data_IF_330861517103
#
_entry.id   IF_330861517103
#
_cell.length_a   1.000
_cell.length_b   1.000
_cell.length_c   1.000
_cell.angle_alpha   90.00
_cell.angle_beta   90.00
_cell.angle_gamma   90.00
#
_symmetry.space_group_name_H-M   'P 1'
#
loop_
_entity.id
_entity.type
_entity.pdbx_description
1 polymer ?
#
# COMPACT_ATOMS: atom_id res chain seq x y z
N UNK A 1 -99.01 18.74 -38.17
CA UNK A 1 -98.63 19.78 -38.74
C UNK A 1 -97.40 19.46 -38.22
N UNK A 2 -96.27 19.61 -39.17
CA UNK A 2 -94.68 19.62 -39.59
C UNK A 2 -93.67 18.32 -38.86
N UNK A 3 -93.30 17.67 -40.20
CA UNK A 3 -92.08 16.73 -40.20
C UNK A 3 -91.15 17.54 -39.57
N UNK A 4 -90.21 16.72 -38.81
CA UNK A 4 -88.79 17.14 -38.85
C UNK A 4 -88.12 15.65 -38.74
N UNK A 5 -86.85 15.43 -39.89
CA UNK A 5 -86.47 14.07 -40.42
C UNK A 5 -85.25 14.14 -39.52
N UNK A 6 -85.17 13.51 -38.64
CA UNK A 6 -83.31 13.04 -37.89
C UNK A 6 -82.72 12.35 -39.02
N UNK A 7 -81.41 12.70 -39.68
CA UNK A 7 -80.41 12.56 -40.19
C UNK A 7 -79.61 12.01 -38.99
N UNK A 8 -79.62 10.44 -39.35
CA UNK A 8 -78.10 9.23 -38.30
C UNK A 8 -77.04 9.58 -38.93
N UNK A 9 -76.09 10.64 -38.05
CA UNK A 9 -74.33 10.59 -38.97
C UNK A 9 -73.81 8.73 -38.08
N UNK A 10 -73.60 7.99 -39.19
CA UNK A 10 -73.00 6.80 -38.41
C UNK A 10 -71.08 7.47 -38.55
N UNK A 11 -70.74 7.35 -37.49
CA UNK A 11 -69.45 7.66 -37.08
C UNK A 11 -68.14 6.60 -37.09
N UNK A 12 -67.84 6.51 -38.16
CA UNK A 12 -66.56 5.49 -38.42
C UNK A 12 -65.90 5.51 -38.09
N UNK A 13 -65.54 4.55 -36.38
CA UNK A 13 -64.35 4.87 -34.98
C UNK A 13 -63.01 3.63 -35.60
N UNK A 14 -62.61 4.37 -36.62
CA UNK A 14 -61.16 3.41 -36.83
C UNK A 14 -60.15 3.46 -35.48
N UNK A 15 -59.97 2.43 -34.75
CA UNK A 15 -59.35 1.71 -34.29
C UNK A 15 -57.44 1.41 -34.65
N UNK A 16 -57.25 2.39 -34.35
CA UNK A 16 -55.61 2.10 -34.63
C UNK A 16 -54.84 1.17 -33.66
N UNK A 17 -54.96 -0.08 -33.85
CA UNK A 17 -53.96 -1.02 -33.09
C UNK A 17 -53.00 -0.81 -32.89
N UNK A 18 -52.28 -0.06 -31.90
CA UNK A 18 -50.87 0.18 -31.91
C UNK A 18 -50.19 -1.40 -31.42
N UNK A 19 -49.29 -2.06 -32.15
CA UNK A 19 -48.55 -3.61 -32.13
C UNK A 19 -47.59 -2.83 -30.92
N UNK A 20 -47.67 -3.30 -29.57
CA UNK A 20 -46.53 -2.69 -28.84
C UNK A 20 -45.77 -3.87 -28.70
N UNK A 21 -44.23 -3.61 -29.18
CA UNK A 21 -43.30 -5.09 -29.23
C UNK A 21 -43.79 -5.87 -27.89
N UNK A 22 -44.21 -6.46 -27.56
CA UNK A 22 -43.47 -7.84 -26.36
C UNK A 22 -42.20 -7.76 -26.57
N UNK A 23 -41.68 -6.91 -25.55
CA UNK A 23 -40.19 -7.43 -24.92
C UNK A 23 -40.52 -9.02 -24.52
N UNK A 24 -39.91 -10.07 -24.94
CA UNK A 24 -39.97 -11.56 -25.09
C UNK A 24 -38.84 -11.31 -23.59
N UNK A 25 -39.82 -11.55 -21.95
CA UNK A 25 -39.09 -12.01 -21.22
C UNK A 25 -38.32 -13.26 -21.30
N UNK A 26 -36.98 -13.41 -21.37
CA UNK A 26 -35.56 -14.55 -20.75
C UNK A 26 -36.77 -15.67 -20.69
N UNK A 27 -37.02 -16.34 -21.07
CA UNK A 27 -38.12 -17.47 -20.59
C UNK A 27 -36.91 -18.36 -19.25
N UNK A 28 -37.04 -18.49 -17.96
CA UNK A 28 -36.30 -18.88 -17.12
C UNK A 28 -35.59 -20.23 -17.57
N UNK A 29 -34.78 -20.62 -17.59
CA UNK A 29 -34.04 -22.17 -18.04
C UNK A 29 -35.43 -22.92 -17.30
N UNK A 30 -35.68 -24.10 -17.83
CA UNK A 30 -36.29 -25.35 -17.07
C UNK A 30 -35.03 -26.05 -16.29
N UNK A 31 -35.23 -26.59 -15.28
CA UNK A 31 -34.33 -27.88 -14.20
C UNK A 31 -33.75 -28.60 -14.87
N UNK A 32 -34.36 -29.27 -16.53
CA UNK A 32 -33.22 -29.90 -17.10
C UNK A 32 -32.60 -29.35 -18.16
N UNK A 33 -33.00 -28.06 -18.26
CA UNK A 33 -31.88 -26.88 -18.93
C UNK A 33 -30.42 -26.78 -17.98
N UNK A 34 -31.12 -26.39 -16.97
CA UNK A 34 -29.54 -25.86 -15.97
C UNK A 34 -28.68 -27.05 -15.54
N UNK A 35 -29.72 -28.33 -15.18
CA UNK A 35 -28.68 -29.49 -15.17
C UNK A 35 -28.02 -30.29 -16.21
N UNK A 36 -28.60 -29.45 -17.83
CA UNK A 36 -27.45 -29.95 -18.88
C UNK A 36 -26.16 -28.74 -18.83
N UNK A 37 -26.59 -27.64 -18.63
CA UNK A 37 -26.20 -26.50 -18.46
C UNK A 37 -24.63 -26.87 -17.62
N UNK A 38 -25.38 -26.99 -16.05
CA UNK A 38 -24.35 -27.48 -15.05
C UNK A 38 -23.28 -28.19 -15.42
N UNK A 39 -23.70 -29.73 -16.25
CA UNK A 39 -23.06 -30.66 -16.75
C UNK A 39 -22.03 -30.01 -17.49
N UNK A 40 -22.15 -29.44 -19.10
CA UNK A 40 -21.17 -29.05 -19.69
C UNK A 40 -20.05 -27.87 -19.29
N UNK A 41 -20.63 -27.06 -17.76
CA UNK A 41 -19.53 -26.38 -17.94
C UNK A 41 -18.60 -26.63 -16.84
N UNK A 42 -19.40 -28.12 -15.75
CA UNK A 42 -18.09 -29.39 -15.16
C UNK A 42 -16.98 -29.83 -16.28
N UNK A 43 -17.63 -30.27 -17.27
CA UNK A 43 -16.87 -30.75 -18.21
C UNK A 43 -15.88 -30.17 -19.26
N UNK A 44 -16.16 -29.17 -19.26
CA UNK A 44 -15.67 -27.84 -19.96
C UNK A 44 -14.50 -27.62 -19.25
N UNK A 45 -14.60 -26.98 -17.69
CA UNK A 45 -13.78 -27.06 -16.51
C UNK A 45 -12.55 -27.13 -16.20
N UNK A 46 -13.17 -29.29 -16.61
CA UNK A 46 -12.32 -30.05 -15.95
C UNK A 46 -11.24 -30.45 -17.47
N UNK A 47 -11.74 -30.33 -18.38
CA UNK A 47 -10.95 -30.71 -19.94
C UNK A 47 -10.10 -29.57 -20.17
N UNK A 48 -10.65 -28.64 -19.61
CA UNK A 48 -10.10 -26.87 -19.88
C UNK A 48 -9.75 -26.00 -18.39
N UNK A 49 -8.98 -26.55 -17.53
CA UNK A 49 -8.12 -26.47 -16.47
C UNK A 49 -7.67 -24.97 -16.08
N UNK A 50 -6.69 -24.58 -17.68
CA UNK A 50 -6.26 -23.36 -17.98
C UNK A 50 -7.19 -22.30 -18.16
N UNK A 51 -8.77 -22.20 -18.64
CA UNK A 51 -9.74 -21.45 -18.41
C UNK A 51 -9.83 -20.53 -17.26
N UNK A 52 -9.64 -21.46 -15.75
CA UNK A 52 -9.61 -20.90 -14.00
C UNK A 52 -8.13 -20.10 -13.87
N UNK A 53 -7.25 -20.95 -14.67
CA UNK A 53 -6.19 -20.08 -14.34
C UNK A 53 -6.01 -18.89 -15.15
N UNK A 54 -5.96 -18.59 -16.41
CA UNK A 54 -6.71 -16.99 -17.06
C UNK A 54 -7.26 -16.29 -16.28
N UNK A 55 -8.52 -17.01 -16.07
CA UNK A 55 -9.85 -16.19 -15.01
C UNK A 55 -8.90 -15.08 -13.91
N UNK A 56 -8.19 -16.40 -13.05
CA UNK A 56 -7.91 -15.82 -12.05
C UNK A 56 -5.90 -15.10 -12.37
N UNK A 57 -6.02 -15.00 -12.73
CA UNK A 57 -4.48 -13.84 -13.81
C UNK A 57 -5.25 -12.61 -14.52
N UNK A 58 -6.43 -12.60 -15.00
CA UNK A 58 -7.35 -11.24 -15.63
C UNK A 58 -7.79 -11.02 -14.17
N UNK A 59 -8.22 -11.16 -12.85
CA UNK A 59 -8.87 -11.11 -11.82
C UNK A 59 -7.80 -10.16 -11.09
N UNK A 60 -6.61 -10.88 -10.54
CA UNK A 60 -4.68 -10.20 -10.23
C UNK A 60 -4.49 -9.35 -10.65
N UNK A 61 -4.91 -9.10 -11.75
CA UNK A 61 -4.11 -8.10 -12.77
C UNK A 61 -5.67 -6.99 -12.53
N UNK A 62 -6.47 -7.24 -12.97
CA UNK A 62 -7.79 -6.25 -12.25
C UNK A 62 -7.36 -5.59 -10.88
N UNK A 63 -7.25 -5.96 -10.24
CA UNK A 63 -7.18 -6.28 -8.53
C UNK A 63 -5.78 -4.99 -8.35
N UNK A 64 -4.45 -5.42 -9.15
CA UNK A 64 -3.37 -5.06 -9.34
C UNK A 64 -3.68 -3.69 -9.50
N UNK A 65 -4.33 -3.30 -10.63
CA UNK A 65 -4.63 -2.13 -11.73
C UNK A 65 -5.38 -1.01 -10.05
N UNK A 66 -6.50 -1.77 -9.32
CA UNK A 66 -7.17 -0.95 -8.58
C UNK A 66 -7.01 -0.90 -7.40
N UNK A 67 -5.84 -1.25 -7.16
CA UNK A 67 -4.98 -0.99 -5.80
C UNK A 67 -3.49 0.01 -6.17
N UNK A 68 -3.31 -0.43 -6.80
CA UNK A 68 -2.60 1.19 -7.72
C UNK A 68 -3.10 2.48 -7.60
N UNK A 69 -3.68 2.47 -8.52
CA UNK A 69 -4.44 3.78 -8.51
C UNK A 69 -5.22 3.99 -7.24
N UNK A 70 -5.91 2.99 -6.28
CA UNK A 70 -5.85 4.02 -4.57
C UNK A 70 -4.50 4.09 -3.92
N UNK A 71 -3.85 3.71 -4.14
CA UNK A 71 -2.36 3.71 -3.52
C UNK A 71 -1.96 5.21 -3.98
N UNK A 72 -2.21 5.17 -5.60
CA UNK A 72 -1.30 6.92 -5.63
C UNK A 72 -2.42 7.96 -5.58
N UNK A 73 -3.79 7.97 -5.26
CA UNK A 73 -4.46 8.53 -4.68
C UNK A 73 -4.46 9.09 -3.45
N UNK A 74 -4.14 7.63 -2.44
CA UNK A 74 -3.97 7.91 -0.92
C UNK A 74 -2.52 8.43 -0.68
N UNK A 75 -1.43 8.30 -1.81
CA UNK A 75 0.01 9.03 -1.37
C UNK A 75 -0.01 10.30 -1.85
N UNK A 76 -0.69 10.58 -2.85
CA UNK A 76 -0.66 12.10 -3.60
C UNK A 76 -1.69 12.99 -2.30
N UNK A 77 -2.66 12.27 -1.46
CA UNK A 77 -3.28 13.15 -0.53
C UNK A 77 -2.64 12.91 0.95
N UNK A 78 -1.60 12.37 1.01
CA UNK A 78 -0.35 12.11 2.90
C UNK A 78 1.08 12.79 2.03
N UNK A 79 1.05 12.98 0.90
CA UNK A 79 2.59 13.23 0.64
C UNK A 79 3.30 14.15 1.40
N UNK A 80 3.03 15.05 2.22
CA UNK A 80 3.74 15.52 3.25
C UNK A 80 4.03 15.21 4.01
N UNK A 81 3.11 14.26 4.36
CA UNK A 81 3.25 13.34 5.99
C UNK A 81 4.73 12.01 5.29
N UNK A 82 4.09 11.53 4.25
CA UNK A 82 5.28 10.17 3.42
C UNK A 82 6.30 11.01 3.15
N UNK A 83 6.50 11.90 3.08
CA UNK A 83 7.99 12.71 2.02
C UNK A 83 8.67 13.36 2.72
N UNK A 84 7.85 14.27 3.60
CA UNK A 84 7.95 15.53 4.00
C UNK A 84 8.33 15.71 5.82
N UNK A 85 7.65 14.98 6.61
CA UNK A 85 7.53 14.92 7.82
C UNK A 85 8.32 15.25 8.81
N UNK A 86 8.55 16.31 9.33
CA UNK A 86 9.65 16.97 10.36
C UNK A 86 9.85 15.70 11.25
N UNK A 87 9.00 14.67 11.32
CA UNK A 87 9.02 13.47 12.21
C UNK A 87 9.81 12.17 11.48
N UNK A 88 10.42 12.32 10.82
CA UNK A 88 10.85 11.08 10.02
C UNK A 88 12.71 11.50 9.65
N UNK A 89 13.41 10.07 9.51
CA UNK A 89 14.72 10.35 9.58
C UNK A 89 14.64 10.47 8.14
N UNK A 90 15.79 10.81 7.83
CA UNK A 90 16.04 11.38 6.20
C UNK A 90 17.62 11.11 6.56
N UNK A 91 18.00 10.04 5.55
CA UNK A 91 19.31 9.27 5.08
C UNK A 91 19.52 9.95 3.48
N UNK A 92 20.92 9.94 3.17
CA UNK A 92 21.36 9.87 1.85
C UNK A 92 21.04 11.58 1.10
N UNK A 93 20.36 12.05 0.35
CA UNK A 93 20.44 13.42 -0.38
C UNK A 93 19.22 13.65 0.11
N UNK A 94 19.01 14.99 1.04
CA UNK A 94 17.64 15.27 1.27
C UNK A 94 17.06 16.15 0.36
N UNK A 95 17.71 16.65 -0.69
CA UNK A 95 17.38 17.22 -2.27
C UNK A 95 17.19 16.19 -3.43
N UNK A 96 17.19 14.94 -3.18
CA UNK A 96 17.32 13.77 -3.89
C UNK A 96 16.07 14.14 -4.59
N UNK A 97 16.61 13.79 -6.03
CA UNK A 97 15.39 13.53 -6.64
C UNK A 97 14.19 12.48 -6.90
N UNK A 98 14.45 11.33 -6.07
CA UNK A 98 13.67 10.44 -5.77
C UNK A 98 13.79 10.31 -4.08
N UNK A 99 12.59 9.89 -3.64
CA UNK A 99 12.44 9.74 -2.21
C UNK A 99 12.02 8.50 -2.15
N UNK A 100 12.58 7.02 -1.67
CA UNK A 100 12.86 6.12 -1.05
C UNK A 100 12.36 5.98 0.45
N UNK A 101 10.91 5.70 0.73
CA UNK A 101 10.22 5.71 1.90
C UNK A 101 10.30 4.22 2.27
N UNK A 102 10.56 3.22 3.54
CA UNK A 102 11.06 2.24 4.08
C UNK A 102 9.99 2.41 5.47
N UNK A 103 8.38 1.35 5.82
CA UNK A 103 8.38 1.46 6.92
C UNK A 103 8.78 -0.20 7.30
N UNK A 104 9.17 0.23 8.93
CA UNK A 104 10.11 -1.17 8.97
C UNK A 104 10.00 -1.65 10.32
N UNK A 105 10.54 -2.27 10.90
CA UNK A 105 10.06 -3.70 12.49
C UNK A 105 11.28 -3.75 12.84
N UNK A 106 12.36 -3.32 13.95
CA UNK A 106 12.94 -3.89 14.59
C UNK A 106 13.82 -5.26 14.80
N UNK A 107 11.93 -6.33 14.86
CA UNK A 107 12.10 -7.67 15.15
C UNK A 107 12.05 -8.16 13.87
N UNK A 108 11.69 -7.46 12.49
CA UNK A 108 11.69 -8.01 11.72
C UNK A 108 12.76 -9.08 10.93
N UNK A 109 12.53 -10.11 10.78
CA UNK A 109 13.82 -11.06 10.32
C UNK A 109 13.90 -10.44 8.65
N UNK A 110 13.17 -10.02 7.54
CA UNK A 110 12.95 -9.58 6.33
C UNK A 110 13.53 -8.23 6.28
N UNK A 111 12.82 -7.08 7.58
CA UNK A 111 14.14 -5.64 7.56
C UNK A 111 15.27 -6.00 7.74
N UNK A 112 15.58 -6.85 8.39
CA UNK A 112 17.37 -6.98 8.63
C UNK A 112 17.96 -7.37 7.16
N UNK A 113 17.05 -8.55 6.39
CA UNK A 113 17.96 -9.04 5.13
C UNK A 113 18.10 -7.48 4.48
N UNK A 114 17.04 -6.50 4.33
CA UNK A 114 16.38 -5.42 3.58
C UNK A 114 17.44 -4.17 3.64
N UNK A 115 17.73 -4.39 4.86
CA UNK A 115 18.95 -3.65 5.32
C UNK A 115 20.30 -3.40 4.68
N UNK A 116 20.72 -4.37 4.05
CA UNK A 116 21.57 -4.43 3.39
C UNK A 116 21.13 -3.90 2.16
N UNK A 117 20.15 -4.13 1.24
CA UNK A 117 19.54 -3.79 -0.03
C UNK A 117 20.08 -1.97 0.05
N UNK A 118 18.88 -1.05 1.13
CA UNK A 118 18.96 -0.22 1.34
C UNK A 118 20.16 0.68 1.71
N UNK A 119 21.15 -0.08 2.43
CA UNK A 119 22.58 0.73 2.73
C UNK A 119 22.92 0.81 1.05
N UNK A 120 22.76 -0.70 0.51
CA UNK A 120 23.48 -0.27 -1.10
C UNK A 120 23.16 0.84 -1.96
N UNK A 121 21.76 0.83 -1.86
CA UNK A 121 21.30 1.77 -2.46
C UNK A 121 21.63 3.41 -2.07
N UNK A 122 21.68 3.33 -0.92
CA UNK A 122 22.07 4.71 -0.33
C UNK A 122 23.69 5.11 -0.62
N UNK A 123 24.39 3.43 -0.69
CA UNK A 123 26.16 3.95 -0.98
C UNK A 123 26.12 4.72 -2.92
N UNK A 124 25.14 3.87 -3.51
CA UNK A 124 25.12 3.83 -5.04
C UNK A 124 24.51 5.18 -5.85
N UNK A 125 23.61 5.43 -5.06
CA UNK A 125 22.72 6.19 -5.73
C UNK A 125 23.29 7.97 -4.55
N UNK A 126 23.62 8.76 -5.36
CA UNK A 126 24.24 10.10 -4.00
C UNK A 126 22.37 11.06 -4.77
N UNK A 127 22.08 10.57 -5.53
CA UNK A 127 20.68 11.57 -5.75
C UNK A 127 19.46 10.92 -5.09
N UNK A 128 19.03 9.64 -4.64
CA UNK A 128 18.57 9.07 -3.64
C UNK A 128 18.22 9.95 -2.28
N UNK A 129 17.05 10.35 -1.77
CA UNK A 129 16.63 10.56 -0.25
C UNK A 129 15.89 9.21 0.11
N UNK A 130 16.35 8.80 1.37
CA UNK A 130 16.32 7.45 2.17
C UNK A 130 15.32 8.18 3.43
N UNK A 131 14.00 7.82 3.32
CA UNK A 131 12.81 7.83 4.89
C UNK A 131 12.78 6.50 5.17
N UNK A 132 13.48 7.01 6.51
CA UNK A 132 12.94 5.77 7.50
C UNK A 132 11.63 6.07 8.83
N UNK A 133 10.88 5.03 8.53
CA UNK A 133 9.65 5.04 9.39
C UNK A 133 9.26 3.97 10.35
N UNK A 134 9.40 4.19 11.26
CA UNK A 134 9.04 3.00 12.45
C UNK A 134 7.45 2.56 12.43
N UNK A 135 7.43 1.26 11.69
CA UNK A 135 5.87 0.27 12.28
C UNK A 135 6.10 -0.81 13.03
N UNK A 136 5.81 -0.71 14.23
CA UNK A 136 6.24 -1.82 15.44
C UNK A 136 5.37 -2.03 15.18
N UNK A 137 5.19 -3.60 14.27
CA UNK A 137 3.51 -4.43 14.27
C UNK A 137 4.29 -5.72 14.57
N UNK A 138 4.72 -6.32 15.31
CA UNK A 138 6.14 -7.48 15.47
C UNK A 138 5.75 -7.62 17.39
N UNK A 139 4.96 -6.57 18.35
CA UNK A 139 4.60 -6.71 19.23
C UNK A 139 5.32 -6.00 20.04
N UNK A 140 5.18 -6.06 21.87
CA UNK A 140 5.74 -5.09 22.83
C UNK A 140 7.03 -4.53 22.37
N UNK A 141 7.72 -5.29 22.37
CA UNK A 141 9.34 -5.51 22.16
C UNK A 141 9.73 -4.45 20.97
N UNK A 142 8.75 -4.41 19.82
CA UNK A 142 8.98 -3.71 18.86
C UNK A 142 8.82 -2.43 19.26
N UNK A 143 7.57 -1.89 19.73
CA UNK A 143 7.34 -0.89 19.85
C UNK A 143 8.10 0.29 21.45
N UNK A 144 8.44 -0.82 22.12
CA UNK A 144 9.54 -0.08 22.71
C UNK A 144 11.07 0.24 22.01
N UNK A 145 11.25 -0.21 21.33
CA UNK A 145 12.66 -0.49 20.43
C UNK A 145 12.53 1.32 19.90
N UNK A 146 11.06 1.09 18.46
CA UNK A 146 10.89 2.25 18.06
C UNK A 146 10.29 3.39 18.84
N UNK A 147 10.38 3.37 19.95
CA UNK A 147 10.33 4.24 20.81
C UNK A 147 11.78 5.09 21.35
N UNK A 148 12.30 4.12 21.57
CA UNK A 148 13.99 4.49 21.79
C UNK A 148 14.80 5.26 20.28
N UNK A 149 14.08 4.16 19.40
CA UNK A 149 14.55 5.09 18.24
C UNK A 149 13.92 6.76 17.56
N UNK A 150 12.89 6.27 18.04
CA UNK A 150 12.97 8.14 17.61
C UNK A 150 13.32 9.11 18.94
N UNK A 151 13.34 8.90 20.30
CA UNK A 151 14.46 9.04 20.69
C UNK A 151 15.94 9.26 20.51
N UNK A 152 16.28 8.47 19.89
CA UNK A 152 17.62 8.64 19.08
C UNK A 152 17.65 10.04 17.89
N UNK A 153 16.30 9.86 17.07
CA UNK A 153 16.71 10.92 15.88
C UNK A 153 16.08 12.07 16.65
N UNK A 154 15.74 12.50 17.86
CA UNK A 154 15.76 13.54 17.93
C UNK A 154 16.76 14.29 18.69
N UNK A 155 18.02 13.49 18.93
CA UNK A 155 19.57 14.17 19.19
C UNK A 155 19.89 14.05 17.74
N UNK A 156 19.59 13.26 17.23
CA UNK A 156 20.43 13.18 15.70
C UNK A 156 20.17 14.29 14.69
N UNK A 157 20.38 15.47 13.92
CA UNK A 157 19.85 16.14 12.88
C UNK A 157 20.02 16.10 11.55
N UNK A 158 21.21 14.91 11.84
CA UNK A 158 22.19 13.97 10.55
C UNK A 158 21.91 13.27 10.09
N UNK A 159 21.16 12.33 10.42
CA UNK A 159 20.67 10.74 10.34
C UNK A 159 22.33 10.24 10.56
N UNK A 160 23.22 10.17 10.83
CA UNK A 160 24.64 9.46 11.01
C UNK A 160 24.26 8.97 12.46
N UNK A 161 24.12 9.39 13.34
CA UNK A 161 23.65 8.35 14.91
C UNK A 161 22.97 7.51 14.64
N UNK A 162 21.40 8.29 14.07
CA UNK A 162 20.39 7.02 13.92
C UNK A 162 20.68 6.15 12.58
N UNK A 163 21.76 5.99 11.75
CA UNK A 163 21.37 5.24 10.90
C UNK A 163 23.01 3.75 11.78
N UNK A 164 23.69 4.58 12.31
CA UNK A 164 24.55 4.24 13.48
C UNK A 164 24.01 2.70 14.16
N UNK A 165 22.63 3.54 14.62
CA UNK A 165 21.90 2.83 15.84
C UNK A 165 21.33 1.77 15.10
N UNK A 166 20.15 2.04 13.73
CA UNK A 166 19.70 1.21 13.75
C UNK A 166 20.04 0.27 12.70
N UNK A 167 21.54 -0.09 12.24
CA UNK A 167 22.29 -0.97 11.96
C UNK A 167 22.71 -1.87 13.19
N UNK A 168 22.78 -1.06 14.37
CA UNK A 168 23.20 -1.76 15.35
C UNK A 168 22.54 -2.64 15.99
N UNK A 169 21.21 -1.83 15.98
CA UNK A 169 19.96 -2.63 16.42
C UNK A 169 19.67 -3.90 15.96
N UNK A 170 19.16 -3.63 14.58
CA UNK A 170 18.49 -4.25 13.77
C UNK A 170 19.38 -5.39 13.30
N UNK A 171 20.82 -5.01 12.58
CA UNK A 171 21.49 -6.05 12.30
C UNK A 171 21.87 -6.60 13.62
N UNK A 172 21.67 -6.88 15.38
CA UNK A 172 22.02 -7.49 16.38
C UNK A 172 21.39 -8.71 15.98
N UNK A 173 21.73 -9.47 17.49
CA UNK A 173 20.84 -10.83 17.30
C UNK A 173 20.22 -10.89 18.79
N UNK A 174 18.87 -11.18 18.81
CA UNK A 174 18.00 -11.45 19.53
C UNK A 174 16.95 -10.53 19.53
N UNK A 175 16.25 -10.52 19.92
CA UNK A 175 14.91 -9.49 19.98
C UNK A 175 15.47 -8.07 20.91
N UNK A 176 15.16 -6.95 19.67
CA UNK A 176 15.09 -5.97 20.14
C UNK A 176 13.63 -5.32 20.86
N UNK A 177 14.21 -4.84 22.20
CA UNK A 177 12.96 -4.21 23.06
C UNK A 177 13.75 -3.33 23.77
N UNK A 178 13.62 -2.39 24.28
CA UNK A 178 13.68 -0.99 25.08
C UNK A 178 15.05 -1.46 25.56
N UNK A 179 15.78 -2.85 26.57
CA UNK A 179 16.96 -2.11 26.95
C UNK A 179 17.94 -2.54 25.89
N UNK A 180 17.49 -3.15 25.13
CA UNK A 180 18.40 -3.43 24.37
C UNK A 180 18.94 -2.35 23.17
N UNK A 181 17.64 -1.82 23.16
CA UNK A 181 17.84 -0.28 22.43
C UNK A 181 18.71 0.42 23.14
N UNK A 182 18.25 0.34 24.42
CA UNK A 182 19.10 1.76 25.28
C UNK A 182 20.59 1.21 25.18
N UNK A 183 21.03 -0.01 25.32
CA UNK A 183 22.46 -0.58 25.36
C UNK A 183 23.01 0.00 24.10
N UNK A 184 22.42 -0.05 22.97
CA UNK A 184 22.83 0.41 21.88
C UNK A 184 23.14 2.31 21.38
N UNK A 185 22.24 2.77 21.97
CA UNK A 185 22.31 4.18 22.17
C UNK A 185 23.07 4.65 23.17
N UNK A 186 23.31 3.63 24.14
CA UNK A 186 25.25 4.76 25.10
C UNK A 186 26.07 3.75 24.68
N UNK A 187 26.22 2.85 23.86
CA UNK A 187 26.93 2.40 23.01
C UNK A 187 27.78 3.57 21.73
N UNK A 188 26.68 3.67 21.24
CA UNK A 188 26.78 4.44 19.75
C UNK A 188 26.90 6.21 20.47
N UNK A 189 27.45 6.30 21.84
CA UNK A 189 27.69 7.79 22.23
C UNK A 189 26.43 8.57 22.39
N UNK A 190 25.22 8.12 22.73
CA UNK A 190 24.35 9.60 22.84
C UNK A 190 24.03 9.90 24.70
N UNK A 191 23.75 10.85 24.74
CA UNK A 191 23.68 12.09 25.75
C UNK A 191 22.39 11.14 26.20
N UNK A 192 22.31 9.63 27.28
CA UNK A 192 21.22 9.06 27.93
C UNK A 192 20.10 10.05 28.76
N UNK A 193 21.08 10.72 29.67
CA UNK A 193 20.04 12.01 30.32
C UNK A 193 19.04 12.51 29.60
N UNK A 194 19.29 12.79 28.32
CA UNK A 194 18.59 13.44 27.40
C UNK A 194 17.80 12.73 26.44
N UNK A 195 18.26 11.18 26.37
CA UNK A 195 17.75 10.31 25.61
C UNK A 195 16.39 9.79 26.37
N UNK A 196 16.63 9.55 27.87
CA UNK A 196 15.25 9.28 28.85
C UNK A 196 14.40 10.70 28.72
N UNK A 197 14.69 11.74 28.98
CA UNK A 197 14.23 13.19 28.35
C UNK A 197 13.17 12.97 27.23
N UNK A 198 13.45 13.06 26.65
CA UNK A 198 13.43 12.61 25.34
C UNK A 198 12.36 11.50 24.83
N UNK A 199 12.52 10.44 25.39
CA UNK A 199 11.57 9.15 25.04
C UNK A 199 10.31 9.22 26.06
N UNK A 200 10.32 10.25 27.21
CA UNK A 200 9.07 10.50 27.79
C UNK A 200 8.32 11.96 27.29
N UNK A 201 8.71 12.28 26.50
CA UNK A 201 8.03 13.61 25.26
C UNK A 201 6.76 12.77 24.37
N UNK A 202 5.92 14.05 24.48
CA UNK A 202 4.98 13.40 23.54
C UNK A 202 5.43 13.41 22.17
N UNK A 203 6.21 14.03 21.55
CA UNK A 203 6.75 13.90 20.48
C UNK A 203 6.92 12.25 19.78
N UNK A 204 7.17 11.25 20.73
CA UNK A 204 7.74 9.78 20.79
C UNK A 204 6.49 9.14 19.96
N UNK A 205 5.07 9.50 20.83
CA UNK A 205 3.86 9.13 20.87
C UNK A 205 3.17 9.88 19.66
N UNK A 206 3.72 11.20 19.31
CA UNK A 206 3.31 11.69 17.87
C UNK A 206 4.13 11.37 16.79
N UNK A 207 5.11 10.88 16.60
CA UNK A 207 5.55 10.15 15.20
C UNK A 207 5.59 8.79 15.52
N UNK A 208 4.96 8.01 16.32
CA UNK A 208 4.32 6.62 16.11
C UNK A 208 2.57 6.52 15.47
N UNK A 209 2.17 7.57 16.17
CA UNK A 209 0.94 7.62 15.38
C UNK A 209 0.74 7.99 14.15
N UNK A 210 1.47 8.67 13.86
CA UNK A 210 1.37 9.61 12.55
C UNK A 210 2.12 8.69 11.35
N UNK A 211 3.30 7.72 11.77
CA UNK A 211 3.65 6.80 10.84
C UNK A 211 2.46 5.54 10.65
N UNK A 212 1.87 4.83 11.71
CA UNK A 212 1.04 4.07 11.81
C UNK A 212 -0.40 4.53 10.95
N UNK A 213 -0.43 5.80 11.05
CA UNK A 213 -1.95 6.74 10.29
C UNK A 213 -1.74 6.34 8.99
N UNK A 214 -0.32 6.74 8.22
CA UNK A 214 -0.29 6.71 6.66
C UNK A 214 0.00 5.17 6.45
N UNK A 215 0.29 4.32 7.35
CA UNK A 215 0.36 2.88 7.13
C UNK A 215 -1.07 2.30 6.49
N UNK A 216 -1.27 2.65 7.88
CA UNK A 216 -3.04 2.20 7.80
C UNK A 216 -3.73 3.01 6.11
N UNK A 217 -3.64 4.04 5.92
CA UNK A 217 -4.32 5.04 4.69
C UNK A 217 -3.81 3.90 3.22
N UNK A 218 -2.53 3.69 3.42
CA UNK A 218 -2.15 2.98 2.23
C UNK A 218 -2.45 1.39 2.70
N UNK A 219 -2.79 1.01 3.40
CA UNK A 219 -3.31 -0.40 3.96
C UNK A 219 -2.36 -1.61 4.09
N UNK A 220 -1.16 -0.77 4.59
CA UNK A 220 -0.01 -1.90 4.78
C UNK A 220 -0.09 -2.60 6.25
N UNK A 221 0.16 -3.89 5.97
CA UNK A 221 0.39 -4.86 7.26
C UNK A 221 1.18 -5.66 7.39
N UNK A 222 2.18 -5.22 7.20
CA UNK A 222 3.74 -6.02 7.01
C UNK A 222 4.62 -5.50 6.96
N UNK A 223 6.26 -6.03 7.56
CA UNK A 223 7.43 -4.72 7.11
C UNK A 223 8.44 -6.36 6.44
N UNK A 224 9.65 -5.48 5.80
CA UNK A 224 9.74 -4.21 4.90
C UNK A 224 7.87 -3.80 4.24
N UNK A 225 7.74 -2.29 4.33
CA UNK A 225 6.56 -2.04 3.30
C UNK A 225 7.73 -0.34 2.50
N UNK A 226 7.23 -0.12 1.24
CA UNK A 226 8.02 0.53 0.82
C UNK A 226 7.14 1.69 0.34
N UNK A 227 7.49 2.78 0.20
CA UNK A 227 6.79 4.22 -1.04
C UNK A 227 7.80 4.54 -1.78
N UNK A 228 7.88 4.86 -3.18
CA UNK A 228 8.51 5.34 -3.97
C UNK A 228 7.67 5.57 -5.09
N UNK A 229 7.87 7.27 -5.44
CA UNK A 229 6.74 7.69 -6.37
C UNK A 229 5.82 7.54 -5.76
N UNK A 230 4.73 7.26 -6.48
CA UNK A 230 3.50 6.70 -6.37
C UNK A 230 3.29 5.40 -6.32
N UNK A 231 4.15 4.38 -6.24
CA UNK A 231 4.17 3.28 -5.70
C UNK A 231 4.40 2.96 -4.26
N UNK A 232 3.33 1.54 -4.12
CA UNK A 232 3.43 1.24 -2.61
C UNK A 232 3.94 -0.47 -3.20
N UNK A 233 5.33 -0.56 -2.73
CA UNK A 233 5.92 -2.20 -2.49
C UNK A 233 6.07 -2.95 -1.25
N UNK A 234 5.39 -4.07 -1.11
CA UNK A 234 5.33 -5.23 -0.14
C UNK A 234 6.16 -6.04 -0.32
N UNK A 235 6.78 -6.32 1.14
CA UNK A 235 7.96 -6.68 1.41
C UNK A 235 8.95 -6.86 1.35
N UNK A 236 10.31 -7.89 1.49
CA UNK A 236 11.58 -7.92 1.14
C UNK A 236 11.90 -8.47 -0.11
N UNK A 237 11.44 -7.66 -1.14
CA UNK A 237 11.55 -7.78 -2.82
C UNK A 237 12.98 -7.63 -3.35
N UNK A 238 13.84 -7.31 -3.03
CA UNK A 238 15.11 -7.48 -3.13
C UNK A 238 15.91 -6.48 -4.06
N UNK A 239 17.24 -6.19 -3.95
CA UNK A 239 17.92 -4.95 -4.42
C UNK A 239 17.84 -4.46 -5.71
N UNK A 240 17.25 -5.73 -6.67
CA UNK A 240 17.06 -5.19 -8.26
C UNK A 240 15.82 -4.80 -8.22
N UNK A 241 14.50 -5.08 -7.65
CA UNK A 241 13.40 -4.69 -8.31
C UNK A 241 13.41 -3.47 -7.20
N UNK A 242 13.66 -3.30 -6.13
CA UNK A 242 13.91 -1.66 -5.37
C UNK A 242 14.63 -1.02 -6.64
N UNK A 243 15.80 -1.25 -7.17
CA UNK A 243 16.74 -0.15 -8.16
C UNK A 243 15.78 -0.20 -9.68
N UNK A 244 14.91 -1.33 -9.44
CA UNK A 244 14.11 -0.54 -11.18
C UNK A 244 13.00 -0.02 -10.67
N UNK A 245 12.58 0.39 -9.45
CA UNK A 245 11.30 0.90 -8.94
C UNK A 245 11.63 2.62 -8.46
N UNK A 246 13.03 2.63 -8.20
CA UNK A 246 13.83 3.78 -8.24
C UNK A 246 13.64 4.43 -9.49
N UNK A 247 14.39 3.86 -10.60
CA UNK A 247 14.49 4.17 -12.30
C UNK A 247 13.34 5.00 -12.74
N UNK A 248 12.71 3.80 -12.57
CA UNK A 248 11.00 4.55 -13.57
C UNK A 248 10.55 5.83 -12.60
N UNK A 249 10.36 5.47 -11.25
CA UNK A 249 10.24 7.25 -10.57
C UNK A 249 10.97 7.93 -10.86
N UNK A 250 12.27 7.79 -11.53
CA UNK A 250 13.02 8.75 -11.90
C UNK A 250 12.60 9.47 -12.80
N UNK A 251 13.11 8.12 -14.63
CA UNK A 251 12.72 8.70 -15.56
C UNK A 251 12.01 7.70 -16.33
N UNK A 252 11.12 6.89 -15.71
CA UNK A 252 10.34 6.07 -16.37
C UNK A 252 10.60 4.54 -17.15
N UNK A 253 11.88 4.43 -16.84
CA UNK A 253 12.28 3.26 -17.11
C UNK A 253 13.31 2.53 -16.04
N UNK A 254 13.40 0.60 -16.38
CA UNK A 254 13.35 0.00 -15.22
C UNK A 254 15.11 0.38 -15.19
N UNK A 255 15.62 1.00 -16.25
CA UNK A 255 17.28 1.52 -16.03
C UNK A 255 17.31 3.02 -16.54
N UNK A 256 18.04 3.53 -15.79
CA UNK A 256 18.33 4.69 -16.55
C UNK A 256 19.73 4.98 -16.55
#
# INVERSE_FOLDING_TARGET
MTFRSCLVAAACSAFLAIAIPQISQADELTAGQKSEVERILRDYLIAHPEVIQDAMAELDKRQSAADAEKHKATIKQNAQTIFSSPRQVVLGNPDGNVTFVEFFDYNCGYCKRAMDDMLTLLKDDPKLKIVLKEFPVLGPGSVEAAQVAVAVRMQDKTGKKYLEFHQKLLGGRGQADKARALAVAKDIGLDMTRLEKDLASAEVKATLQENFKVAEALGLNGTPSYVIGDNVVVGAVGLEALKEKVNTTRCGKPTC
#
